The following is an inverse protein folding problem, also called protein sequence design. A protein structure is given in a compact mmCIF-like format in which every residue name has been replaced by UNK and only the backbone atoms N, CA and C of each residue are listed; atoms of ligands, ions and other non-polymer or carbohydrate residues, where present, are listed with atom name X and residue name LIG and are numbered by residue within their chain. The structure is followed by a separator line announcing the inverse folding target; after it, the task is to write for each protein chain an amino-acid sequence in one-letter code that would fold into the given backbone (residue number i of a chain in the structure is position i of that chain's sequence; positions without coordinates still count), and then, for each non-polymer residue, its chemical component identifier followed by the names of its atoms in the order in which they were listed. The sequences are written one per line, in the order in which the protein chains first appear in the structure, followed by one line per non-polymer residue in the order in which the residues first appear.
data_IF_087797304707
#
_entry.id   IF_087797304707
#
_cell.length_a   1.000
_cell.length_b   1.000
_cell.length_c   1.000
_cell.angle_alpha   90.00
_cell.angle_beta   90.00
_cell.angle_gamma   90.00
#
_symmetry.space_group_name_H-M   'P 1'
#
loop_
_entity.id
_entity.type
_entity.pdbx_description
1 polymer ?
#
# COMPACT_ATOMS: atom_id res chain seq x y z
N UNK A 1 -0.44 1.37 -2.13
CA UNK A 1 0.80 1.38 -2.37
C UNK A 1 2.05 0.82 -3.09
N UNK A 2 1.78 -0.32 -3.19
CA UNK A 2 2.77 -1.61 -4.78
C UNK A 2 2.67 -0.55 -5.99
N UNK A 3 0.74 -0.73 -6.30
CA UNK A 3 0.03 0.12 -7.22
C UNK A 3 0.39 1.72 -7.95
N UNK A 4 0.66 2.20 -6.46
CA UNK A 4 1.32 3.58 -6.59
C UNK A 4 2.89 3.14 -7.20
N UNK A 5 3.84 2.63 -6.67
CA UNK A 5 4.85 2.32 -7.19
C UNK A 5 5.49 2.05 -8.17
N UNK A 6 4.51 0.84 -8.75
CA UNK A 6 4.64 0.45 -9.68
C UNK A 6 4.39 0.98 -10.95
N UNK A 7 3.54 2.34 -10.45
CA UNK A 7 3.53 2.77 -11.84
C UNK A 7 4.91 3.50 -12.73
N UNK A 8 6.46 3.58 -11.37
CA UNK A 8 7.37 4.92 -12.12
C UNK A 8 8.30 3.21 -12.18
N UNK A 9 8.07 2.01 -12.29
CA UNK A 9 9.06 1.21 -12.64
C UNK A 9 9.06 0.58 -13.75
N UNK A 10 10.00 -0.07 -14.21
CA UNK A 10 10.43 -0.70 -15.61
C UNK A 10 9.70 -2.01 -15.64
N UNK A 11 9.11 -2.71 -14.45
CA UNK A 11 8.23 -3.67 -14.13
C UNK A 11 7.27 -3.31 -13.63
N UNK A 12 5.97 -3.88 -13.76
CA UNK A 12 4.58 -3.13 -13.73
C UNK A 12 4.35 -4.12 -12.31
N UNK A 13 3.80 -3.68 -11.24
CA UNK A 13 3.67 -4.28 -10.05
C UNK A 13 2.05 -4.47 -10.18
N UNK A 14 1.58 -4.00 -10.69
CA UNK A 14 0.26 -5.20 -11.29
C UNK A 14 -0.33 -6.18 -11.26
N UNK A 15 0.50 -7.38 -11.67
CA UNK A 15 0.30 -8.82 -11.69
C UNK A 15 0.93 -9.26 -10.82
N UNK A 16 1.63 -9.10 -10.27
CA UNK A 16 2.53 -9.53 -8.92
C UNK A 16 1.50 -9.04 -7.80
N UNK A 17 0.62 -7.82 -7.31
CA UNK A 17 -0.09 -7.08 -6.65
C UNK A 17 -1.23 -8.32 -6.92
N UNK A 18 -1.55 -8.68 -8.01
CA UNK A 18 -2.72 -9.85 -8.24
C UNK A 18 -2.47 -11.05 -7.76
N UNK A 19 -1.19 -11.54 -8.10
CA UNK A 19 -1.03 -12.92 -7.72
C UNK A 19 -0.71 -13.22 -6.27
N UNK A 20 -0.17 -12.15 -5.56
CA UNK A 20 -0.30 -11.81 -3.91
C UNK A 20 -1.56 -12.31 -3.49
N UNK A 21 -2.54 -12.03 -3.83
CA UNK A 21 -4.00 -12.70 -3.29
C UNK A 21 -4.53 -14.72 -3.71
N UNK A 22 -3.12 -15.11 -3.98
CA UNK A 22 -3.53 -16.08 -4.38
C UNK A 22 -2.11 -16.46 -4.17
N UNK A 23 -0.87 -16.44 -3.85
CA UNK A 23 0.46 -16.38 -3.62
C UNK A 23 0.98 -15.74 -2.17
N UNK A 24 0.29 -14.76 -2.04
CA UNK A 24 0.96 -14.43 -0.88
C UNK A 24 2.00 -12.84 -1.33
N UNK A 25 2.76 -12.90 -0.07
CA UNK A 25 3.96 -11.88 -0.12
C UNK A 25 4.99 -12.82 -1.22
N UNK A 26 5.08 -13.93 -1.60
CA UNK A 26 5.73 -14.72 -2.38
C UNK A 26 5.89 -14.00 -3.57
N UNK A 27 4.74 -13.97 -4.59
CA UNK A 27 4.16 -13.50 -5.60
C UNK A 27 5.26 -11.80 -5.87
N UNK A 28 4.99 -11.10 -4.15
CA UNK A 28 5.33 -9.58 -4.07
C UNK A 28 7.12 -9.29 -3.62
N UNK A 29 7.76 -10.42 -3.55
CA UNK A 29 8.90 -10.90 -3.52
C UNK A 29 9.52 -10.46 -4.79
N UNK A 30 9.58 -10.96 -5.67
CA UNK A 30 10.34 -11.02 -6.65
C UNK A 30 9.87 -9.65 -7.73
N UNK A 31 8.98 -8.84 -7.14
CA UNK A 31 8.93 -7.28 -7.81
C UNK A 31 9.38 -6.60 -6.88
N UNK A 32 9.99 -6.74 -5.37
CA UNK A 32 10.51 -5.72 -4.66
C UNK A 32 12.25 -5.95 -4.53
N UNK A 33 12.41 -7.13 -5.27
CA UNK A 33 14.03 -7.39 -5.38
C UNK A 33 14.19 -6.59 -6.53
N UNK A 34 13.50 -6.38 -7.42
CA UNK A 34 13.57 -5.95 -8.94
C UNK A 34 13.32 -4.40 -9.00
N UNK A 35 12.77 -4.23 -8.37
CA UNK A 35 12.37 -2.21 -8.16
C UNK A 35 13.64 -1.71 -8.39
N UNK A 36 13.00 -0.12 -8.10
CA UNK A 36 14.58 0.68 -8.13
C UNK A 36 13.34 1.62 -6.83
N UNK A 37 14.19 1.89 -6.19
CA UNK A 37 13.47 2.94 -5.14
C UNK A 37 13.59 4.22 -5.84
N UNK A 38 12.06 4.43 -6.16
CA UNK A 38 11.72 6.00 -6.59
C UNK A 38 10.70 6.87 -5.59
N UNK A 39 11.45 8.18 -5.60
CA UNK A 39 11.28 9.46 -4.76
C UNK A 39 10.05 10.52 -5.64
N UNK A 40 9.73 9.42 -6.69
CA UNK A 40 8.94 11.27 -7.67
C UNK A 40 7.62 10.23 -7.95
N UNK A 41 6.55 10.77 -8.53
CA UNK A 41 5.28 10.16 -9.35
C UNK A 41 5.33 10.99 -10.21
N UNK A 42 6.09 10.57 -11.26
CA UNK A 42 6.31 11.65 -13.16
C UNK A 42 5.29 10.70 -13.55
N UNK A 43 3.84 11.39 -13.93
CA UNK A 43 3.10 11.03 -15.03
C UNK A 43 1.44 11.18 -14.76
N UNK A 44 0.48 11.12 -15.81
CA UNK A 44 -0.67 10.51 -15.72
C UNK A 44 -1.25 9.47 -14.50
N UNK A 45 -2.36 9.79 -13.91
CA UNK A 45 -2.50 8.86 -13.05
C UNK A 45 -3.58 8.13 -13.51
N UNK A 46 -3.47 6.96 -14.41
CA UNK A 46 -4.27 6.02 -14.90
C UNK A 46 -5.70 5.59 -14.01
N UNK A 47 -6.33 5.08 -14.50
CA UNK A 47 -7.81 4.78 -14.00
C UNK A 47 -7.66 3.92 -12.81
N UNK A 48 -6.60 2.84 -12.92
CA UNK A 48 -6.59 1.94 -11.24
C UNK A 48 -5.65 2.74 -10.66
N UNK A 49 -5.12 3.59 -10.89
CA UNK A 49 -4.38 4.39 -9.38
C UNK A 49 -5.49 5.31 -8.94
N UNK A 50 -6.21 5.93 -10.09
CA UNK A 50 -7.39 6.95 -9.41
C UNK A 50 -8.47 6.07 -8.57
N UNK A 51 -8.89 4.69 -8.82
CA UNK A 51 -9.60 3.90 -8.02
C UNK A 51 -8.98 3.77 -6.51
N UNK A 52 -7.96 3.15 -6.59
CA UNK A 52 -6.89 2.87 -5.23
C UNK A 52 -6.24 4.58 -4.41
N UNK A 53 -6.29 5.45 -5.41
CA UNK A 53 -5.91 6.69 -4.07
C UNK A 53 -7.90 7.19 -3.89
N UNK A 54 -8.75 6.94 -4.03
CA UNK A 54 -9.91 7.22 -3.19
C UNK A 54 -9.94 6.69 -1.93
N UNK A 55 -10.29 8.02 -1.35
CA UNK A 55 -10.57 7.98 0.12
C UNK A 55 -11.86 7.06 0.59
N UNK A 56 -12.45 6.73 0.02
CA UNK A 56 -13.78 5.42 0.15
C UNK A 56 -13.57 4.10 0.14
N UNK A 57 -12.12 3.95 -0.58
CA UNK A 57 -12.14 2.69 -1.12
C UNK A 57 -11.21 2.25 0.62
N UNK A 58 -10.70 3.62 0.87
CA UNK A 58 -9.67 3.47 2.05
C UNK A 58 -10.10 3.44 3.28
N UNK A 59 -11.56 4.40 3.12
CA UNK A 59 -12.18 3.76 4.42
C UNK A 59 -13.14 2.37 4.69
N UNK A 60 -13.43 2.03 3.31
CA UNK A 60 -14.28 1.35 3.32
C UNK A 60 -12.92 -0.64 3.61
N UNK A 61 -11.90 -0.20 2.90
CA UNK A 61 -10.96 -1.27 4.27
C UNK A 61 -11.00 -1.15 4.76
N UNK A 62 -10.62 -0.05 5.59
CA UNK A 62 -10.43 0.34 7.41
C UNK A 62 -11.77 -0.43 7.90
N UNK A 63 -12.89 0.10 7.53
CA UNK A 63 -14.15 -0.89 8.44
C UNK A 63 -14.29 -1.86 8.25
N UNK A 64 -14.05 -2.72 6.98
CA UNK A 64 -14.59 -4.00 6.71
C UNK A 64 -13.06 -4.61 7.65
N UNK A 65 -11.57 -4.29 7.29
CA UNK A 65 -10.82 -5.10 8.42
C UNK A 65 -11.08 -4.87 9.76
N UNK A 66 -11.45 -3.89 10.18
CA UNK A 66 -11.91 -3.86 11.99
C UNK A 66 -12.95 -4.71 12.38
N UNK A 67 -13.74 -4.89 11.22
CA UNK A 67 -15.20 -5.41 11.60
C UNK A 67 -14.62 -6.93 11.83
N UNK A 68 -14.05 -7.17 10.69
CA UNK A 68 -13.44 -8.56 10.37
C UNK A 68 -12.59 -8.96 11.72
N UNK A 69 -11.92 -8.08 12.23
CA UNK A 69 -10.76 -8.49 13.30
C UNK A 69 -11.29 -8.62 14.57
N UNK A 70 -12.13 -7.54 14.56
CA UNK A 70 -13.32 -7.40 15.58
C UNK A 70 -14.27 -8.91 15.80
N UNK A 71 -15.00 -9.20 15.05
CA UNK A 71 -15.30 -10.49 14.82
C UNK A 71 -14.51 -11.92 14.98
N UNK A 72 -13.37 -11.40 14.31
CA UNK A 72 -12.61 -12.73 14.74
C UNK A 72 -12.23 -12.82 16.18
N UNK A 73 -11.91 -11.34 16.73
CA UNK A 73 -11.32 -11.13 18.30
C UNK A 73 -12.74 -11.67 19.30
N UNK A 74 -13.79 -11.40 19.30
CA UNK A 74 -14.96 -12.01 19.75
C UNK A 74 -15.51 -13.11 20.02
N UNK A 75 -15.49 -13.56 18.35
CA UNK A 75 -16.26 -15.24 18.12
C UNK A 75 -15.42 -16.19 17.68
N UNK A 76 -13.63 -15.87 17.50
CA UNK A 76 -13.44 -16.41 17.62
C UNK A 76 -12.55 -18.17 18.01
N UNK A 77 -12.38 -19.08 17.81
CA UNK A 77 -12.09 -20.10 18.44
C UNK A 77 -10.79 -20.50 18.50
N UNK A 78 -9.91 -19.78 19.10
CA UNK A 78 -8.51 -19.65 19.09
C UNK A 78 -7.78 -21.03 19.39
N UNK A 79 -8.47 -22.16 20.22
CA UNK A 79 -7.45 -23.16 20.73
C UNK A 79 -7.78 -24.47 19.36
N UNK A 80 -8.54 -23.95 18.49
CA UNK A 80 -9.14 -24.64 17.38
C UNK A 80 -7.98 -23.87 16.16
N UNK A 81 -8.10 -22.36 15.63
CA UNK A 81 -7.11 -21.84 15.03
C UNK A 81 -5.48 -22.56 15.26
N UNK A 82 -5.55 -22.88 16.49
CA UNK A 82 -3.57 -22.97 16.81
C UNK A 82 -3.74 -24.72 16.10
N UNK A 83 -4.60 -25.38 16.89
CA UNK A 83 -4.80 -26.69 15.99
C UNK A 83 -4.84 -26.45 15.10
N UNK A 84 -5.36 -26.06 13.47
CA UNK A 84 -5.95 -25.50 12.54
C UNK A 84 -4.67 -25.15 11.85
N UNK A 85 -3.49 -23.99 12.80
CA UNK A 85 -2.46 -23.67 12.07
C UNK A 85 -1.40 -24.96 12.12
N UNK A 86 -1.42 -25.98 12.94
CA UNK A 86 -0.27 -26.37 12.67
C UNK A 86 -0.53 -28.05 11.83
N UNK A 87 -2.18 -28.26 11.82
CA UNK A 87 -2.36 -29.83 10.96
C UNK A 87 -2.65 -29.09 9.34
N UNK A 88 -3.35 -28.05 8.97
CA UNK A 88 -3.81 -27.63 8.12
C UNK A 88 -2.28 -26.77 7.13
N UNK A 89 -1.33 -27.02 6.35
CA UNK A 89 -1.03 -26.46 5.55
C UNK A 89 -1.15 -25.21 4.77
N UNK A 90 -2.23 -25.54 4.23
CA UNK A 90 -3.49 -23.58 3.89
C UNK A 90 -3.25 -22.88 4.81
N UNK A 91 -3.84 -23.37 5.86
CA UNK A 91 -3.85 -22.00 6.98
C UNK A 91 -2.38 -21.38 7.90
N UNK A 92 -1.48 -22.66 7.88
CA UNK A 92 -0.30 -22.13 8.30
C UNK A 92 0.21 -21.11 6.94
N UNK A 93 0.67 -21.58 5.78
CA UNK A 93 0.83 -20.69 4.77
C UNK A 93 0.29 -19.43 4.53
N UNK A 94 -0.79 -19.40 4.44
CA UNK A 94 -2.22 -18.23 5.06
C UNK A 94 -1.82 -17.33 6.10
N UNK A 95 -1.39 -17.85 7.52
CA UNK A 95 -1.00 -17.09 8.13
C UNK A 95 0.67 -16.48 8.62
N UNK A 96 1.54 -17.03 7.77
CA UNK A 96 2.71 -17.43 7.69
C UNK A 96 2.70 -15.83 6.21
N UNK A 97 2.04 -16.06 5.52
CA UNK A 97 1.66 -15.00 4.03
C UNK A 97 1.18 -14.01 5.03
N UNK A 98 0.23 -13.46 5.72
CA UNK A 98 -0.06 -12.26 6.04
C UNK A 98 0.79 -11.80 7.09
N UNK A 99 2.04 -12.76 8.14
CA UNK A 99 3.13 -12.00 8.76
C UNK A 99 4.00 -11.09 8.11
N UNK A 100 4.48 -11.76 6.82
CA UNK A 100 5.53 -11.41 5.71
C UNK A 100 4.85 -10.12 5.25
N UNK A 101 3.77 -10.67 4.78
CA UNK A 101 2.92 -9.04 3.97
C UNK A 101 2.97 -7.83 5.08
N UNK A 102 2.66 -7.99 6.65
CA UNK A 102 2.97 -7.11 7.45
C UNK A 102 4.34 -6.65 7.75
N UNK A 103 5.33 -7.49 7.42
CA UNK A 103 6.58 -7.13 7.53
C UNK A 103 7.26 -5.83 5.89
N UNK A 104 6.54 -6.56 5.12
CA UNK A 104 6.60 -6.02 3.74
C UNK A 104 6.40 -4.04 4.20
N UNK A 105 5.41 -3.96 4.96
CA UNK A 105 4.89 -2.57 4.94
C UNK A 105 4.99 -1.68 5.10
N UNK A 106 6.39 -1.78 6.21
CA UNK A 106 7.80 -0.54 6.18
C UNK A 106 8.24 0.02 4.76
N UNK A 107 8.98 -1.21 4.12
CA UNK A 107 9.84 -0.58 3.26
C UNK A 107 8.49 0.24 1.83
N UNK A 108 6.99 -0.56 1.84
CA UNK A 108 6.36 -0.02 0.70
C UNK A 108 5.60 1.40 1.65
N UNK A 109 5.26 1.50 2.97
CA UNK A 109 5.25 3.52 3.67
C UNK A 109 5.74 3.99 3.43
N UNK A 110 7.45 3.73 3.64
CA UNK A 110 8.50 4.88 3.63
C UNK A 110 8.77 5.31 2.07
N UNK A 111 8.64 4.59 1.36
CA UNK A 111 8.43 5.02 -0.11
C UNK A 111 7.02 5.58 -0.38
N UNK A 112 6.21 4.96 0.00
CA UNK A 112 4.94 6.18 -0.30
C UNK A 112 4.35 6.99 0.44
N UNK A 113 5.26 7.51 1.12
CA UNK A 113 5.39 8.82 2.37
C UNK A 113 6.56 9.54 1.50
N UNK A 114 7.33 9.19 1.23
CA UNK A 114 8.10 10.02 0.36
C UNK A 114 7.96 10.32 -0.82
N UNK A 115 7.21 9.78 -1.68
CA UNK A 115 6.22 10.24 -2.47
C UNK A 115 5.18 11.73 -2.14
N UNK A 116 4.54 11.32 -1.25
CA UNK A 116 3.74 12.53 -1.30
C UNK A 116 4.34 13.39 0.05
N UNK A 117 5.73 13.44 0.47
CA UNK A 117 6.33 14.86 1.11
C UNK A 117 5.77 14.78 2.65
N UNK A 118 5.45 13.46 3.30
CA UNK A 118 4.77 13.43 4.69
C UNK A 118 6.05 12.72 5.45
N UNK A 119 6.77 13.48 6.13
CA UNK A 119 7.85 13.70 7.15
C UNK A 119 7.20 13.27 8.84
N UNK A 120 6.67 12.51 9.07
CA UNK A 120 5.88 12.23 10.56
C UNK A 120 6.02 10.65 11.08
N UNK A 121 6.94 11.21 11.91
CA UNK A 121 7.57 9.42 12.21
C UNK A 121 6.52 8.83 12.98
N UNK A 122 5.67 9.54 14.12
CA UNK A 122 4.47 9.00 14.75
C UNK A 122 2.94 8.22 13.67
N UNK A 123 3.05 9.22 12.43
CA UNK A 123 2.41 8.09 11.21
C UNK A 123 3.07 6.98 10.95
N UNK A 124 4.20 7.20 10.61
CA UNK A 124 4.88 5.98 9.93
C UNK A 124 4.61 4.50 10.79
N UNK A 125 4.76 5.05 12.33
CA UNK A 125 5.12 3.84 13.31
C UNK A 125 3.68 3.36 13.51
N UNK A 126 2.61 4.26 13.68
CA UNK A 126 1.52 3.54 14.03
C UNK A 126 1.21 3.03 12.99
N UNK A 127 1.33 3.51 11.64
CA UNK A 127 0.53 2.65 10.60
C UNK A 127 1.49 1.12 10.25
N UNK A 128 2.42 0.78 10.23
CA UNK A 128 3.52 0.11 10.27
C UNK A 128 3.48 -1.14 11.78
N UNK A 129 3.33 -0.47 13.01
CA UNK A 129 3.01 -1.21 14.28
C UNK A 129 1.78 -2.18 14.10
N UNK A 130 0.57 -1.35 13.75
CA UNK A 130 -0.91 -1.97 13.69
C UNK A 130 -0.79 -3.16 12.54
N UNK A 131 -0.86 -3.97 12.40
CA UNK A 131 -0.97 -5.22 11.14
C UNK A 131 -2.32 -4.52 10.28
N UNK A 132 -2.61 -4.98 9.44
CA UNK A 132 -3.97 -4.26 8.43
C UNK A 132 -4.81 -3.26 8.84
N UNK A 133 -5.27 -3.19 10.18
CA UNK A 133 -6.15 -1.53 10.76
C UNK A 133 -5.20 -0.27 10.07
N UNK A 134 -3.37 -0.28 10.70
CA UNK A 134 -2.66 0.94 10.08
C UNK A 134 -2.64 1.12 8.94
N UNK A 135 -2.35 0.41 7.71
CA UNK A 135 -2.14 0.56 6.47
C UNK A 135 -3.64 0.96 6.17
N UNK A 136 -4.69 0.23 6.50
CA UNK A 136 -5.64 0.90 5.77
C UNK A 136 -6.11 2.56 6.43
N UNK A 137 -6.02 2.24 7.23
CA UNK A 137 -6.14 3.47 7.81
C UNK A 137 -5.24 4.84 7.47
N UNK A 138 -4.31 4.52 7.18
CA UNK A 138 -3.28 5.52 6.20
C UNK A 138 -3.62 5.97 5.27
N UNK A 139 -4.44 4.38 3.99
CA UNK A 139 -4.67 4.21 3.17
C UNK A 139 -5.98 5.65 2.52
N UNK A 140 -6.49 5.96 4.12
CA UNK A 140 -7.95 6.66 4.29
C UNK A 140 -7.54 7.97 4.45
N UNK A 141 -6.73 8.40 5.41
CA UNK A 141 -5.94 9.81 5.49
C UNK A 141 -4.89 10.05 4.98
N UNK A 142 -4.14 9.44 3.68
CA UNK A 142 -3.28 9.84 3.27
C UNK A 142 -3.63 11.12 2.05
N UNK A 143 -2.69 12.26 1.93
CA UNK A 143 -3.18 13.29 1.20
C UNK A 143 -2.87 12.57 -0.02
N UNK A 144 -3.50 13.36 -1.02
CA UNK A 144 -3.45 12.95 -2.43
C UNK A 144 -1.95 13.06 -3.07
N UNK A 145 -1.42 12.44 -4.13
CA UNK A 145 -0.72 12.10 -4.63
C UNK A 145 -0.55 13.63 -5.65
N UNK A 146 0.65 14.13 -4.94
CA UNK A 146 0.89 16.22 -5.88
C UNK A 146 1.37 15.89 -7.16
N UNK A 147 0.52 16.09 -8.33
CA UNK A 147 0.61 15.72 -9.68
C UNK A 147 2.00 17.36 -9.57
N UNK A 148 2.72 17.09 -9.98
CA UNK A 148 3.58 18.52 -9.60
C UNK A 148 2.95 19.18 -10.97
N UNK A 149 2.74 20.30 -11.15
CA UNK A 149 2.28 21.72 -12.22
C UNK A 149 3.34 21.78 -12.74
N UNK A 150 4.08 20.67 -13.41
CA UNK A 150 5.39 21.11 -14.23
C UNK A 150 4.87 21.88 -15.62
N UNK A 151 3.77 21.89 -15.82
CA UNK A 151 3.31 22.43 -17.10
C UNK A 151 2.90 24.51 -17.03
N UNK A 152 2.34 24.86 -16.03
CA UNK A 152 1.95 25.88 -15.70
C UNK A 152 2.69 27.00 -15.22
N UNK A 153 3.79 26.90 -14.63
CA UNK A 153 4.97 27.92 -13.79
C UNK A 153 5.74 28.16 -15.50
N UNK A 154 6.09 27.06 -16.37
CA UNK A 154 6.94 27.49 -17.37
C UNK A 154 5.82 27.75 -18.65
N UNK A 155 5.01 28.39 -18.60
CA UNK A 155 3.93 28.89 -19.57
C UNK A 155 4.03 30.16 -18.93
N UNK A 156 3.64 30.64 -17.64
CA UNK A 156 3.70 31.34 -17.13
C UNK A 156 4.97 32.61 -16.97
N UNK A 157 6.11 32.14 -17.25
CA UNK A 157 7.40 32.52 -17.28
C UNK A 157 8.00 33.14 -18.61
N UNK A 158 7.90 32.00 -19.66
CA UNK A 158 7.58 32.35 -20.49
C UNK A 158 6.78 33.66 -21.13
N UNK A 159 5.48 33.76 -20.70
CA UNK A 159 4.67 35.07 -21.38
C UNK A 159 4.75 35.87 -20.18
N UNK A 160 5.86 36.14 -19.47
CA UNK A 160 6.54 37.55 -18.54
C UNK A 160 7.94 37.90 -19.38
N UNK A 161 8.71 36.71 -19.87
CA UNK A 161 9.49 37.21 -20.83
C UNK A 161 9.33 37.93 -22.31
N UNK A 162 8.14 38.14 -22.77
CA UNK A 162 7.55 39.16 -23.71
C UNK A 162 6.78 40.20 -23.81
N UNK A 163 6.35 40.40 -22.98
CA UNK A 163 6.49 41.75 -21.86
C UNK A 163 7.24 43.04 -21.53
#
# INVERSE_FOLDING_TARGET
MVLTDGHEQKVPAWPFAIAAFALGAFALLPYLILRTPNRRFTGPKSRLIQVVESRWIGGLLAVSATAILGYGLWAGDWPNLIDQWRSSRFIHVMGLDFVLLWLLVPTLLGDDMARRQLDSPGTFWLTALIPLVGPASYLMLRPPLSIELAGREQSSAASSSIQ
#
